data_IF_565362214199
#
_entry.id   IF_565362214199
#
_cell.length_a   1.000
_cell.length_b   1.000
_cell.length_c   1.000
_cell.angle_alpha   90.00
_cell.angle_beta   90.00
_cell.angle_gamma   90.00
#
_symmetry.space_group_name_H-M   'P 1'
#
loop_
_entity.id
_entity.type
_entity.pdbx_description
1 polymer ?
#
# COMPACT_ATOMS: atom_id res chain seq x y z
N UNK A 1 -9.33 -62.24 25.12
CA UNK A 1 -9.37 -60.40 26.00
C UNK A 1 -7.92 -59.81 25.94
N UNK A 2 -8.51 -58.36 25.10
CA UNK A 2 -7.40 -57.40 25.14
C UNK A 2 -6.23 -57.49 24.15
N UNK A 3 -6.19 -56.41 23.31
CA UNK A 3 -6.43 -55.00 23.82
C UNK A 3 -6.11 -54.28 21.99
N UNK A 4 -7.39 -53.61 21.34
CA UNK A 4 -6.31 -52.87 20.42
C UNK A 4 -6.45 -51.36 20.98
N UNK A 5 -5.20 -51.12 20.93
CA UNK A 5 -4.57 -49.61 21.05
C UNK A 5 -4.41 -49.10 19.79
N UNK A 6 -5.16 -48.13 19.76
CA UNK A 6 -4.86 -47.12 18.81
C UNK A 6 -3.89 -45.82 18.48
N UNK A 7 -2.68 -46.29 17.93
CA UNK A 7 -2.06 -44.98 17.78
C UNK A 7 -2.64 -44.27 16.26
N UNK A 8 -2.77 -43.01 16.51
CA UNK A 8 -3.16 -42.56 15.15
C UNK A 8 -2.20 -41.63 14.25
N UNK A 9 -2.18 -42.29 12.94
CA UNK A 9 -1.88 -41.22 11.84
C UNK A 9 -1.96 -40.26 11.83
N UNK A 10 -1.51 -39.32 12.78
CA UNK A 10 -0.92 -37.95 12.64
C UNK A 10 -1.11 -37.56 10.87
N UNK A 11 -2.16 -36.70 10.22
CA UNK A 11 -2.43 -36.45 9.38
C UNK A 11 -0.66 -35.34 9.00
N UNK A 12 -0.23 -35.29 7.99
CA UNK A 12 0.70 -34.60 7.35
C UNK A 12 0.34 -33.19 7.24
N UNK A 13 0.78 -32.62 7.84
CA UNK A 13 0.10 -30.92 8.26
C UNK A 13 0.58 -30.61 6.26
N UNK A 14 -0.47 -30.25 5.88
CA UNK A 14 -0.37 -30.48 3.96
C UNK A 14 0.58 -29.09 3.57
N UNK A 15 1.22 -29.25 2.88
CA UNK A 15 2.29 -29.10 2.47
C UNK A 15 1.51 -27.97 1.08
N UNK A 16 2.10 -26.48 1.83
CA UNK A 16 2.09 -25.35 0.98
C UNK A 16 2.52 -24.30 1.99
N UNK A 17 3.49 -24.42 2.20
CA UNK A 17 4.46 -23.47 2.66
C UNK A 17 6.18 -23.27 1.88
N UNK A 18 6.35 -22.99 0.57
CA UNK A 18 7.48 -22.79 -0.19
C UNK A 18 7.06 -21.49 -0.74
N UNK A 19 6.94 -20.64 -0.18
CA UNK A 19 7.35 -18.91 -0.70
C UNK A 19 8.11 -18.34 0.52
N UNK A 20 7.51 -17.99 1.56
CA UNK A 20 7.93 -17.11 2.73
C UNK A 20 9.08 -17.80 3.53
N UNK A 21 9.31 -18.95 3.44
CA UNK A 21 10.30 -19.66 4.17
C UNK A 21 11.54 -19.51 3.17
N UNK A 22 11.55 -20.07 1.72
CA UNK A 22 12.34 -20.05 0.79
C UNK A 22 13.00 -18.07 0.46
N UNK A 23 11.65 -17.28 0.85
CA UNK A 23 12.35 -15.61 0.44
C UNK A 23 13.17 -15.44 1.58
N UNK A 24 13.09 -15.69 2.95
CA UNK A 24 14.00 -16.10 3.84
C UNK A 24 15.06 -16.27 3.89
N UNK A 25 15.14 -17.46 3.74
CA UNK A 25 16.60 -18.32 3.80
C UNK A 25 17.10 -17.77 2.70
N UNK A 26 16.49 -16.59 1.25
CA UNK A 26 17.51 -15.83 0.23
C UNK A 26 18.34 -14.86 0.72
N UNK A 27 17.61 -14.38 2.14
CA UNK A 27 18.09 -13.49 2.82
C UNK A 27 19.70 -13.60 3.67
N UNK A 28 19.50 -14.82 3.85
CA UNK A 28 20.90 -14.88 4.85
C UNK A 28 20.20 -14.93 6.25
N UNK A 29 21.09 -15.72 7.24
CA UNK A 29 20.68 -15.62 8.52
C UNK A 29 21.45 -14.86 9.14
N UNK A 30 22.04 -13.73 8.92
CA UNK A 30 22.33 -12.71 9.51
C UNK A 30 22.56 -11.14 8.72
N UNK A 31 21.96 -9.97 8.89
CA UNK A 31 21.85 -8.82 8.14
C UNK A 31 23.01 -8.15 7.84
N UNK A 32 24.12 -7.90 7.00
CA UNK A 32 25.28 -7.21 7.13
C UNK A 32 25.33 -6.17 8.10
N UNK A 33 26.42 -6.17 8.80
CA UNK A 33 26.60 -5.51 9.94
C UNK A 33 26.77 -3.74 9.88
N UNK A 34 26.90 -3.32 8.48
CA UNK A 34 27.53 -1.93 7.83
C UNK A 34 27.08 -2.10 6.66
N UNK A 35 26.76 -0.64 6.11
CA UNK A 35 26.93 -0.50 4.03
C UNK A 35 28.12 -1.26 3.51
N UNK A 36 27.59 -2.09 2.44
CA UNK A 36 29.00 -2.73 1.43
C UNK A 36 29.67 -1.63 1.40
N UNK A 37 29.23 -0.72 0.92
CA UNK A 37 30.16 0.44 0.36
C UNK A 37 29.63 1.49 0.77
N UNK A 38 30.48 2.47 1.21
CA UNK A 38 30.59 3.80 1.34
C UNK A 38 30.54 5.08 0.50
N UNK A 39 29.97 4.79 -0.77
CA UNK A 39 29.49 5.57 -1.91
C UNK A 39 27.75 5.35 -1.63
N UNK A 40 27.52 6.97 -2.47
CA UNK A 40 26.21 7.04 -2.52
C UNK A 40 25.34 6.06 -3.69
N UNK A 41 26.29 5.25 -4.15
CA UNK A 41 25.45 4.85 -5.23
C UNK A 41 25.48 3.13 -4.60
N UNK A 42 24.63 2.39 -5.02
CA UNK A 42 24.55 0.89 -4.59
C UNK A 42 25.74 -0.02 -5.34
N UNK A 43 26.60 -0.53 -5.29
CA UNK A 43 27.13 -1.72 -5.57
C UNK A 43 26.38 -3.14 -6.27
N UNK A 44 27.15 -3.64 -7.29
CA UNK A 44 26.33 -5.14 -7.56
C UNK A 44 25.63 -5.58 -6.14
N UNK A 45 26.48 -6.19 -5.43
CA UNK A 45 25.79 -7.25 -4.06
C UNK A 45 24.91 -6.07 -3.34
N UNK A 46 24.93 -5.65 -3.16
CA UNK A 46 23.89 -4.69 -2.57
C UNK A 46 22.71 -4.54 -3.50
N UNK A 47 22.50 -4.33 -4.87
CA UNK A 47 21.46 -4.43 -6.00
C UNK A 47 20.81 -5.26 -5.61
N UNK A 48 21.50 -7.00 -5.52
CA UNK A 48 21.31 -8.16 -5.49
C UNK A 48 20.23 -8.27 -4.09
N UNK A 49 20.66 -7.88 -2.79
CA UNK A 49 20.27 -7.87 -1.75
C UNK A 49 19.42 -7.16 -1.29
N UNK A 50 19.24 -5.66 -2.18
CA UNK A 50 17.86 -5.24 -2.45
C UNK A 50 16.49 -5.80 -3.14
N UNK A 51 17.15 -6.36 -4.53
CA UNK A 51 16.12 -7.13 -5.17
C UNK A 51 15.60 -7.91 -4.61
N UNK A 52 16.47 -9.01 -3.67
CA UNK A 52 15.61 -10.27 -2.72
C UNK A 52 14.67 -9.51 -1.26
N UNK A 53 15.22 -8.78 -0.62
CA UNK A 53 14.46 -8.15 0.30
C UNK A 53 13.33 -7.23 -0.59
N UNK A 54 13.13 -6.82 -1.70
CA UNK A 54 12.20 -6.01 -2.00
C UNK A 54 10.76 -7.86 -2.69
N UNK A 55 11.67 -8.55 -3.33
CA UNK A 55 10.90 -10.28 -3.60
C UNK A 55 10.04 -10.48 -2.40
N UNK A 56 10.66 -10.46 -1.13
CA UNK A 56 10.07 -10.62 0.24
C UNK A 56 9.01 -9.78 0.45
N UNK A 57 8.99 -8.54 0.20
CA UNK A 57 8.54 -7.51 0.50
C UNK A 57 7.22 -7.64 -0.18
N UNK A 58 7.35 -7.98 -1.61
CA UNK A 58 6.19 -8.36 -3.02
C UNK A 58 5.27 -8.84 -2.16
N UNK A 59 5.97 -10.40 -2.04
CA UNK A 59 4.82 -11.34 -1.10
C UNK A 59 4.30 -11.08 0.03
N UNK A 60 4.34 -10.45 0.72
CA UNK A 60 3.74 -9.97 1.65
C UNK A 60 2.69 -8.92 1.34
N UNK A 61 2.82 -8.24 0.45
CA UNK A 61 2.15 -7.03 -0.54
C UNK A 61 0.79 -7.60 -1.35
N UNK A 62 0.66 -9.17 -1.37
CA UNK A 62 -0.26 -10.27 -2.29
C UNK A 62 -0.54 -11.26 -1.31
N UNK A 63 0.07 -11.51 -0.26
CA UNK A 63 -0.51 -12.60 0.69
C UNK A 63 -1.84 -11.92 1.27
N UNK A 64 -1.99 -10.68 1.93
CA UNK A 64 -3.34 -10.49 2.65
C UNK A 64 -4.57 -10.77 1.45
N UNK A 65 -4.14 -11.00 0.32
CA UNK A 65 -5.91 -11.53 -0.80
C UNK A 65 -5.90 -12.59 -0.80
N UNK A 66 -4.60 -13.42 -0.31
CA UNK A 66 -4.74 -15.09 -0.28
C UNK A 66 -5.88 -15.14 1.19
N UNK A 67 -5.15 -14.40 1.91
CA UNK A 67 -5.66 -14.37 3.15
C UNK A 67 -7.20 -14.39 3.29
N UNK A 68 -7.70 -13.33 2.94
CA UNK A 68 -9.25 -12.92 2.82
C UNK A 68 -9.59 -14.10 2.03
N UNK A 69 -9.37 -14.69 1.10
CA UNK A 69 -9.94 -16.13 0.49
C UNK A 69 -10.06 -16.63 0.94
N UNK A 70 -8.59 -17.30 1.91
CA UNK A 70 -9.12 -18.56 2.81
C UNK A 70 -9.67 -18.40 3.69
N UNK A 71 -9.49 -17.01 4.78
CA UNK A 71 -10.84 -16.61 5.80
C UNK A 71 -12.46 -16.92 5.12
N UNK A 72 -12.61 -16.74 3.96
CA UNK A 72 -13.79 -17.11 3.52
C UNK A 72 -14.06 -18.49 3.34
N UNK A 73 -13.17 -19.15 2.61
CA UNK A 73 -13.33 -20.63 2.59
C UNK A 73 -13.78 -21.50 4.39
N UNK A 74 -12.91 -21.14 5.00
CA UNK A 74 -13.01 -21.21 6.32
C UNK A 74 -14.19 -21.20 6.76
N UNK A 75 -14.57 -19.63 6.60
CA UNK A 75 -16.11 -19.61 7.46
C UNK A 75 -16.86 -19.96 6.49
N UNK A 76 -16.95 -20.53 5.58
CA UNK A 76 -17.94 -20.91 4.55
C UNK A 76 -17.95 -22.37 4.87
N UNK A 77 -17.14 -23.39 5.14
CA UNK A 77 -17.21 -24.70 5.17
C UNK A 77 -17.10 -24.96 6.38
N UNK A 78 -17.24 -23.80 7.64
CA UNK A 78 -17.34 -24.00 8.88
C UNK A 78 -15.98 -24.66 9.55
N UNK A 79 -15.12 -24.54 9.24
CA UNK A 79 -13.31 -25.41 9.52
C UNK A 79 -12.92 -24.91 10.85
N UNK A 80 -13.77 -23.69 11.42
CA UNK A 80 -13.64 -22.79 12.89
C UNK A 80 -14.65 -23.58 13.69
N UNK A 81 -15.42 -25.14 13.46
CA UNK A 81 -16.12 -25.70 14.77
C UNK A 81 -15.56 -26.10 15.74
N UNK A 82 -14.15 -25.93 16.03
CA UNK A 82 -13.91 -25.92 17.51
C UNK A 82 -13.96 -24.59 18.30
N UNK A 83 -14.23 -23.92 18.07
CA UNK A 83 -14.68 -22.32 18.02
C UNK A 83 -16.08 -22.10 18.04
N UNK A 84 -16.52 -21.21 19.04
CA UNK A 84 -18.25 -21.08 18.91
C UNK A 84 -18.34 -19.73 17.99
N UNK A 85 -17.88 -19.45 17.44
CA UNK A 85 -18.00 -18.18 16.52
C UNK A 85 -16.82 -18.02 15.37
N UNK A 86 -17.16 -17.36 14.53
CA UNK A 86 -15.78 -17.15 13.10
C UNK A 86 -15.07 -15.99 13.94
N UNK A 87 -15.57 -15.27 14.47
CA UNK A 87 -14.87 -14.38 15.02
C UNK A 87 -13.85 -14.18 16.43
N UNK A 88 -14.38 -15.23 16.74
CA UNK A 88 -13.05 -15.81 17.98
C UNK A 88 -12.60 -16.43 17.75
N UNK A 89 -12.26 -17.40 16.61
CA UNK A 89 -11.53 -18.36 15.78
C UNK A 89 -10.75 -17.18 15.60
N UNK A 90 -10.90 -15.93 14.64
CA UNK A 90 -9.85 -15.11 14.13
C UNK A 90 -9.11 -14.12 15.16
N UNK A 91 -9.47 -14.02 16.22
CA UNK A 91 -9.14 -13.65 17.17
C UNK A 91 -7.86 -14.48 17.94
N UNK A 92 -8.49 -15.40 18.54
CA UNK A 92 -7.78 -16.71 19.07
C UNK A 92 -6.44 -17.12 18.13
N UNK A 93 -6.89 -17.53 16.76
CA UNK A 93 -5.62 -18.16 16.28
C UNK A 93 -4.63 -16.70 15.43
N UNK A 94 -5.32 -15.92 14.91
CA UNK A 94 -5.29 -14.98 14.19
C UNK A 94 -4.48 -13.79 14.46
N UNK A 95 -5.16 -13.03 15.69
CA UNK A 95 -4.96 -12.10 16.24
C UNK A 95 -5.47 -10.88 15.31
N UNK A 96 -6.63 -11.19 14.49
CA UNK A 96 -7.14 -10.46 13.54
C UNK A 96 -8.44 -10.49 14.40
N UNK A 97 -8.93 -9.03 14.25
CA UNK A 97 -9.88 -8.40 14.69
C UNK A 97 -11.31 -8.89 13.51
N UNK A 98 -12.38 -8.40 14.09
CA UNK A 98 -13.46 -9.51 13.54
C UNK A 98 -13.92 -8.12 12.07
N UNK A 99 -13.45 -6.97 12.15
CA UNK A 99 -13.72 -5.69 11.20
C UNK A 99 -12.84 -6.01 9.59
N UNK A 100 -11.04 -6.71 10.60
CA UNK A 100 -10.30 -6.94 9.63
C UNK A 100 -10.67 -7.79 9.28
N UNK A 101 -10.41 -8.89 9.43
CA UNK A 101 -11.00 -9.96 8.76
C UNK A 101 -12.04 -10.03 7.67
N UNK A 102 -13.30 -9.06 7.93
CA UNK A 102 -14.19 -9.72 7.22
C UNK A 102 -13.78 -8.10 6.02
N UNK A 103 -12.75 -7.20 6.20
CA UNK A 103 -12.68 -6.23 5.11
C UNK A 103 -11.65 -6.98 4.36
N UNK A 104 -10.76 -8.08 4.65
CA UNK A 104 -9.79 -9.15 3.78
C UNK A 104 -10.92 -10.17 2.61
N UNK A 105 -11.94 -10.53 3.45
CA UNK A 105 -13.15 -11.74 2.65
C UNK A 105 -13.53 -10.54 1.66
N UNK A 106 -13.70 -9.50 1.78
CA UNK A 106 -14.82 -8.47 1.20
C UNK A 106 -13.63 -8.02 -0.14
N UNK A 107 -12.84 -7.65 0.19
CA UNK A 107 -11.85 -7.20 -0.92
C UNK A 107 -11.11 -8.31 -1.83
N UNK A 108 -10.76 -9.67 -1.59
CA UNK A 108 -9.87 -10.89 -1.82
C UNK A 108 -10.18 -10.70 -3.36
N UNK A 109 -11.52 -10.86 -3.81
CA UNK A 109 -12.23 -10.71 -5.35
C UNK A 109 -11.57 -10.02 -6.23
N UNK A 110 -11.95 -8.86 -5.62
CA UNK A 110 -11.61 -7.53 -6.93
C UNK A 110 -10.19 -7.73 -6.70
N UNK A 111 -9.21 -8.19 -5.71
CA UNK A 111 -7.78 -7.99 -5.97
C UNK A 111 -7.34 -9.11 -6.80
N UNK A 112 -7.98 -10.32 -6.46
CA UNK A 112 -7.40 -11.51 -7.24
C UNK A 112 -7.96 -11.02 -8.83
N UNK A 113 -8.99 -10.01 -9.53
CA UNK A 113 -9.64 -9.72 -10.29
C UNK A 113 -8.01 -8.75 -10.97
N UNK A 114 -7.70 -7.69 -10.16
CA UNK A 114 -6.59 -7.27 -10.76
C UNK A 114 -5.58 -7.82 -10.67
N UNK A 115 -4.95 -8.15 -9.74
CA UNK A 115 -3.94 -9.03 -10.10
C UNK A 115 -4.00 -9.93 -11.51
N UNK A 116 -5.35 -10.85 -11.95
CA UNK A 116 -5.37 -11.69 -13.32
C UNK A 116 -5.34 -10.58 -14.21
N UNK A 117 -5.56 -9.39 -15.00
CA UNK A 117 -5.91 -8.14 -15.28
C UNK A 117 -4.56 -7.66 -15.36
N UNK A 118 -3.80 -7.29 -14.49
CA UNK A 118 -2.35 -6.97 -14.43
C UNK A 118 -1.48 -7.80 -15.57
N UNK A 119 -1.50 -9.22 -15.18
CA UNK A 119 -0.85 -10.63 -15.12
C UNK A 119 -1.36 -10.69 -17.25
N UNK A 120 -2.08 -10.41 -17.30
CA UNK A 120 -2.96 -10.87 -18.68
C UNK A 120 -1.82 -9.55 -19.82
N UNK A 121 -1.91 -8.08 -19.05
CA UNK A 121 -1.50 -7.15 -19.61
C UNK A 121 -0.06 -7.11 -19.67
N UNK A 122 0.49 -7.75 -19.15
CA UNK A 122 2.32 -7.66 -18.73
C UNK A 122 2.86 -6.57 -17.55
N UNK A 123 1.70 -6.47 -16.56
CA UNK A 123 1.48 -5.09 -15.44
C UNK A 123 2.01 -5.90 -14.26
N UNK A 124 2.63 -7.69 -14.22
CA UNK A 124 2.67 -7.76 -12.93
C UNK A 124 3.49 -7.24 -11.91
N UNK A 125 4.33 -6.98 -12.34
CA UNK A 125 5.52 -6.67 -11.58
C UNK A 125 5.01 -4.70 -11.22
N UNK A 126 4.11 -4.11 -11.90
CA UNK A 126 3.74 -2.98 -11.53
C UNK A 126 2.68 -3.34 -10.16
N UNK A 127 1.70 -4.11 -11.00
CA UNK A 127 0.49 -4.41 -9.75
C UNK A 127 1.05 -4.62 -8.38
N UNK A 128 2.08 -5.42 -8.26
CA UNK A 128 2.64 -6.06 -7.17
C UNK A 128 2.88 -5.18 -6.32
N UNK A 129 3.98 -4.21 -7.11
CA UNK A 129 4.34 -3.22 -5.81
C UNK A 129 3.40 -2.36 -5.83
N UNK A 130 2.28 -1.62 -6.37
CA UNK A 130 1.52 -0.96 -6.23
C UNK A 130 0.05 -0.70 -5.54
N UNK A 131 -0.76 -1.90 -5.95
CA UNK A 131 -1.43 -2.32 -5.39
C UNK A 131 -1.56 -2.64 -4.07
N UNK A 132 -2.74 -2.14 -2.88
CA UNK A 132 -2.43 -2.49 -1.52
C UNK A 132 -4.24 -2.57 -1.19
N UNK A 133 -4.25 -3.19 -0.18
CA UNK A 133 -6.09 -3.21 0.78
C UNK A 133 -6.25 -1.70 0.91
N UNK A 134 -5.73 -0.53 1.05
CA UNK A 134 -6.18 0.58 1.42
C UNK A 134 -6.59 0.86 -0.06
N UNK A 135 -5.97 0.59 -1.63
CA UNK A 135 -6.71 1.47 -2.91
C UNK A 135 -7.89 0.47 -3.54
N UNK A 136 -7.68 -0.99 -2.40
CA UNK A 136 -9.35 -1.74 -3.18
C UNK A 136 -10.27 -1.86 -2.51
N UNK A 137 -9.86 -0.94 -1.20
CA UNK A 137 -10.51 -0.44 -0.19
C UNK A 137 -11.55 0.46 -1.11
N UNK A 138 -10.74 1.90 -1.97
CA UNK A 138 -11.48 2.39 -2.01
C UNK A 138 -12.01 2.41 -3.41
N UNK A 139 -11.95 1.46 -3.95
CA UNK A 139 -12.54 0.60 -5.94
C UNK A 139 -14.03 -0.40 -4.93
N UNK A 140 -13.86 -1.33 -3.71
CA UNK A 140 -14.79 -1.71 -3.20
C UNK A 140 -16.38 -1.47 -3.90
N UNK A 141 -16.57 -0.50 -3.16
CA UNK A 141 -18.11 -0.23 -2.99
C UNK A 141 -18.50 0.13 -4.60
N UNK A 142 -17.63 0.72 -5.29
CA UNK A 142 -17.64 0.88 -6.93
C UNK A 142 -17.68 -0.76 -7.82
N UNK A 143 -16.89 -1.76 -7.20
CA UNK A 143 -17.04 -3.13 -7.59
C UNK A 143 -18.18 -3.69 -7.37
N UNK A 144 -18.96 -3.38 -6.09
CA UNK A 144 -20.05 -4.12 -5.20
C UNK A 144 -21.18 -3.56 -6.44
N UNK A 145 -21.40 -2.58 -6.25
CA UNK A 145 -22.31 -1.99 -7.47
C UNK A 145 -22.24 -2.19 -9.20
N UNK A 146 -21.18 -2.04 -9.64
CA UNK A 146 -20.95 -1.76 -11.14
C UNK A 146 -20.23 -3.52 -11.38
N UNK A 147 -19.91 -4.00 -10.25
CA UNK A 147 -19.01 -5.37 -10.96
C UNK A 147 -17.59 -5.43 -10.99
N UNK A 148 -16.77 -6.60 -11.00
CA UNK A 148 -15.28 -6.52 -10.46
C UNK A 148 -14.70 -5.98 -11.84
N UNK A 149 -14.91 -6.34 -13.16
CA UNK A 149 -14.85 -5.94 -14.30
C UNK A 149 -15.14 -4.83 -14.74
N UNK A 150 -16.10 -3.42 -14.24
CA UNK A 150 -15.80 -1.88 -14.16
C UNK A 150 -15.14 -1.52 -13.55
N UNK A 151 -14.61 -2.49 -12.67
CA UNK A 151 -13.46 -1.86 -11.55
C UNK A 151 -12.04 -2.22 -12.03
N UNK A 152 -12.16 -3.12 -12.95
CA UNK A 152 -10.58 -3.12 -13.36
C UNK A 152 -10.36 -2.45 -14.71
N UNK A 153 -11.40 -2.22 -15.53
CA UNK A 153 -11.62 -1.08 -16.05
C UNK A 153 -11.17 0.48 -16.01
N UNK A 154 -11.30 0.68 -14.58
CA UNK A 154 -11.03 1.68 -13.84
C UNK A 154 -9.83 1.80 -13.69
N UNK A 155 -9.20 0.69 -12.58
CA UNK A 155 -7.70 0.55 -12.04
C UNK A 155 -6.88 0.42 -13.03
N UNK A 156 -6.62 0.25 -14.45
CA UNK A 156 -5.82 -0.45 -15.54
C UNK A 156 -5.21 0.82 -15.97
N UNK A 157 -5.96 1.69 -16.23
CA UNK A 157 -5.60 3.08 -16.50
C UNK A 157 -4.59 3.86 -15.82
N UNK A 158 -5.18 3.93 -14.52
CA UNK A 158 -4.51 4.22 -13.54
C UNK A 158 -3.07 3.86 -13.20
N UNK A 159 -3.28 2.73 -13.03
CA UNK A 159 -1.93 1.83 -12.97
C UNK A 159 -0.67 2.43 -14.46
N UNK A 160 -1.31 2.35 -15.68
CA UNK A 160 -0.36 2.56 -16.81
C UNK A 160 -0.26 4.08 -16.96
N UNK A 161 -0.29 4.98 -16.21
CA UNK A 161 0.00 5.78 -15.94
C UNK A 161 1.51 6.36 -15.16
N UNK A 162 1.99 6.59 -15.94
CA UNK A 162 3.49 6.78 -15.81
C UNK A 162 3.91 8.08 -14.48
N UNK A 163 3.33 9.08 -14.86
CA UNK A 163 3.23 10.40 -14.49
C UNK A 163 2.61 10.66 -12.86
N UNK A 164 1.86 9.70 -12.72
CA UNK A 164 1.05 9.69 -11.30
C UNK A 164 1.39 8.77 -10.61
N UNK A 165 1.81 8.58 -9.26
CA UNK A 165 1.55 7.38 -8.08
C UNK A 165 0.17 7.36 -7.62
N UNK A 166 -0.22 6.23 -8.33
CA UNK A 166 -1.69 5.68 -7.95
C UNK A 166 -1.81 5.43 -6.68
N UNK A 167 -2.90 6.31 -5.60
CA UNK A 167 -3.15 6.67 -4.57
C UNK A 167 -4.53 5.61 -4.16
N UNK A 168 -4.99 6.13 -2.47
CA UNK A 168 -6.19 5.90 -2.50
C UNK A 168 -7.10 6.77 -2.93
N UNK A 169 -6.81 7.55 -2.47
CA UNK A 169 -7.24 9.23 -2.93
C UNK A 169 -7.53 9.49 -4.52
N UNK A 170 -6.34 8.61 -5.21
CA UNK A 170 -6.48 9.43 -6.52
C UNK A 170 -7.95 8.29 -7.25
N UNK A 171 -7.45 7.15 -6.76
CA UNK A 171 -8.74 5.95 -6.61
C UNK A 171 -10.32 6.11 -6.77
N UNK A 172 -9.95 6.74 -5.39
CA UNK A 172 -11.29 7.58 -5.16
C UNK A 172 -12.26 8.23 -6.00
N UNK A 173 -11.48 9.18 -6.14
CA UNK A 173 -11.59 10.44 -7.29
C UNK A 173 -11.64 10.08 -8.39
N UNK A 174 -11.08 9.00 -9.29
CA UNK A 174 -10.99 8.42 -10.32
C UNK A 174 -12.21 7.85 -10.22
N UNK A 175 -13.09 6.79 -9.33
CA UNK A 175 -14.59 6.67 -9.21
C UNK A 175 -15.53 7.25 -8.95
N UNK A 176 -15.28 7.98 -8.41
CA UNK A 176 -16.53 9.57 -8.52
C UNK A 176 -16.40 10.54 -9.76
N UNK A 177 -15.36 10.78 -10.10
CA UNK A 177 -15.25 11.53 -11.65
C UNK A 177 -15.74 10.40 -12.56
N UNK A 178 -15.64 9.48 -12.88
CA UNK A 178 -16.52 8.47 -13.94
C UNK A 178 -17.55 9.05 -14.33
N UNK A 179 -18.14 9.27 -15.77
CA UNK A 179 -19.41 9.27 -15.92
C UNK A 179 -20.09 8.03 -16.08
N UNK A 180 -21.35 8.05 -16.12
CA UNK A 180 -21.89 6.76 -15.67
C UNK A 180 -22.47 6.28 -17.25
N UNK A 181 -22.23 6.71 -18.34
CA UNK A 181 -22.06 5.98 -19.33
C UNK A 181 -20.40 5.42 -19.71
N UNK A 182 -19.67 6.15 -19.21
CA UNK A 182 -18.28 5.17 -19.34
C UNK A 182 -18.05 3.85 -18.51
N UNK A 183 -19.31 3.69 -17.18
CA UNK A 183 -19.34 2.29 -16.80
C UNK A 183 -19.13 1.47 -17.42
N UNK A 184 -18.50 0.44 -17.69
CA UNK A 184 -18.57 -1.15 -18.09
C UNK A 184 -18.17 -0.67 -19.39
N UNK A 185 -17.44 0.33 -20.05
CA UNK A 185 -17.81 0.39 -21.40
C UNK A 185 -15.99 0.81 -21.81
N UNK A 186 -15.42 -0.22 -22.24
CA UNK A 186 -13.66 -0.12 -22.23
C UNK A 186 -12.95 0.92 -22.60
N UNK A 187 -13.39 1.18 -23.81
CA UNK A 187 -12.59 2.76 -24.38
C UNK A 187 -13.17 4.10 -23.98
N UNK A 188 -14.71 3.88 -22.90
CA UNK A 188 -15.27 4.90 -22.55
C UNK A 188 -14.73 5.14 -21.10
N UNK A 189 -14.44 4.20 -20.52
CA UNK A 189 -13.82 4.20 -19.14
C UNK A 189 -12.23 4.42 -19.51
N UNK A 190 -11.69 4.29 -20.31
CA UNK A 190 -9.89 4.75 -20.62
C UNK A 190 -9.98 6.14 -20.73
N UNK A 191 -10.50 6.40 -21.92
CA UNK A 191 -10.93 8.05 -22.34
C UNK A 191 -11.40 8.49 -21.14
N UNK A 192 -12.35 8.57 -20.12
CA UNK A 192 -12.64 8.94 -19.17
C UNK A 192 -11.81 9.33 -17.94
N UNK A 193 -10.69 8.11 -17.78
CA UNK A 193 -10.04 8.15 -16.66
C UNK A 193 -8.43 8.92 -17.44
N UNK A 194 -8.50 8.65 -18.69
CA UNK A 194 -7.16 9.96 -19.05
C UNK A 194 -7.34 11.12 -19.50
N UNK A 195 -8.62 11.67 -19.64
CA UNK A 195 -9.25 13.18 -19.14
C UNK A 195 -9.29 13.61 -17.58
N UNK A 196 -9.25 12.88 -16.59
CA UNK A 196 -9.55 12.50 -15.18
C UNK A 196 -8.41 12.54 -14.71
N UNK A 197 -7.29 12.31 -15.41
CA UNK A 197 -5.56 11.90 -15.06
C UNK A 197 -5.12 13.68 -15.60
N UNK A 198 -6.00 14.36 -16.67
CA UNK A 198 -5.21 15.35 -17.57
C UNK A 198 -5.53 16.40 -16.32
N UNK A 199 -6.58 16.10 -15.86
CA UNK A 199 -7.05 17.42 -14.88
C UNK A 199 -6.71 17.43 -13.24
N UNK A 200 -6.57 16.00 -13.05
CA UNK A 200 -5.56 15.77 -11.36
C UNK A 200 -4.28 16.38 -11.71
N UNK A 201 -3.71 16.48 -12.86
CA UNK A 201 -2.04 16.78 -12.80
C UNK A 201 -2.29 18.35 -12.77
N UNK A 202 -2.62 18.44 -13.87
CA UNK A 202 -3.40 19.87 -13.61
C UNK A 202 -3.69 20.72 -12.66
N UNK A 203 -4.21 20.47 -11.23
CA UNK A 203 -4.94 20.62 -10.58
C UNK A 203 -3.84 20.57 -9.16
N UNK A 204 -3.03 19.42 -9.36
CA UNK A 204 -1.81 19.28 -8.26
C UNK A 204 -0.81 20.26 -8.90
N UNK A 205 -0.73 20.59 -10.06
CA UNK A 205 0.36 21.42 -10.42
C UNK A 205 0.46 22.82 -9.40
N UNK A 206 -0.71 22.96 -8.37
CA UNK A 206 -1.05 23.95 -7.70
C UNK A 206 -0.52 22.76 -6.75
N UNK A 207 0.63 22.67 -5.67
CA UNK A 207 0.36 21.74 -5.14
C UNK A 207 -0.60 21.32 -3.79
N UNK A 208 -1.22 20.77 -3.53
CA UNK A 208 -2.22 20.66 -2.46
C UNK A 208 -1.28 20.81 -1.05
N UNK A 209 -1.38 22.45 -0.72
CA UNK A 209 -0.80 22.44 0.44
C UNK A 209 -1.47 21.65 1.47
N UNK A 210 -0.98 20.63 2.12
CA UNK A 210 -1.61 20.09 3.71
C UNK A 210 -1.88 21.81 4.23
N UNK A 211 -3.29 22.16 4.41
CA UNK A 211 -3.41 23.02 5.11
C UNK A 211 -2.63 24.49 5.30
N UNK A 212 -2.55 25.57 4.56
CA UNK A 212 -1.80 26.34 4.46
C UNK A 212 -1.35 26.95 5.98
N UNK A 213 -2.02 27.38 6.77
CA UNK A 213 -2.15 27.51 8.06
C UNK A 213 -1.68 26.11 8.75
N UNK A 214 -1.63 25.15 8.49
CA UNK A 214 -0.87 23.96 9.58
C UNK A 214 0.32 23.89 9.18
N UNK A 215 0.61 24.36 7.90
CA UNK A 215 2.29 23.93 7.33
C UNK A 215 2.93 25.34 7.82
N UNK A 216 2.45 26.40 7.99
CA UNK A 216 3.03 27.17 8.99
C UNK A 216 3.05 27.33 10.24
N UNK A 217 1.67 26.82 10.76
CA UNK A 217 2.12 26.59 12.38
C UNK A 217 3.28 25.79 12.71
N UNK A 218 3.26 24.02 11.77
CA UNK A 218 4.21 23.26 11.92
C UNK A 218 6.11 23.81 11.49
N UNK A 219 5.78 25.34 10.65
CA UNK A 219 7.11 25.65 10.48
C UNK A 219 7.21 26.68 11.69
N UNK A 220 6.20 27.52 12.25
CA UNK A 220 6.52 28.16 13.14
C UNK A 220 7.39 27.43 14.83
N UNK A 221 6.36 26.17 14.99
CA UNK A 221 6.86 25.42 15.82
C UNK A 221 8.18 25.06 16.13
N UNK A 222 8.78 24.59 14.70
CA UNK A 222 10.53 24.48 14.45
C UNK A 222 11.60 25.41 14.41
N UNK A 223 10.79 26.63 14.58
CA UNK A 223 11.54 27.94 15.07
C UNK A 223 11.89 28.45 15.89
N UNK A 224 11.47 27.31 16.87
CA UNK A 224 11.52 27.83 18.72
C UNK A 224 13.12 28.41 18.81
N UNK A 225 12.88 29.36 19.85
CA UNK A 225 13.95 30.06 20.39
C UNK A 225 15.75 28.77 20.99
N UNK A 226 14.96 27.82 21.46
CA UNK A 226 16.41 26.77 21.40
C UNK A 226 17.29 26.17 20.31
N UNK A 227 16.40 25.94 19.16
CA UNK A 227 16.87 25.72 18.09
C UNK A 227 17.75 26.81 17.46
N UNK A 228 17.26 28.04 17.25
CA UNK A 228 17.93 29.61 17.08
C UNK A 228 19.38 29.60 17.69
N UNK A 229 18.89 29.54 19.08
CA UNK A 229 20.49 29.46 20.23
C UNK A 229 21.27 28.38 19.47
N UNK A 230 21.10 26.92 19.31
CA UNK A 230 22.11 25.93 18.94
C UNK A 230 22.41 26.21 17.31
N UNK A 231 21.92 26.80 16.88
CA UNK A 231 22.41 27.30 15.14
C UNK A 231 23.28 28.51 15.38
N UNK A 232 23.03 29.97 15.98
CA UNK A 232 23.58 30.44 17.01
C UNK A 232 24.72 30.26 17.32
N UNK A 233 25.08 29.40 17.78
CA UNK A 233 26.62 28.89 18.51
C UNK A 233 27.44 27.92 17.56
N UNK A 234 26.86 27.65 16.38
CA UNK A 234 27.46 26.66 15.42
C UNK A 234 27.91 27.84 14.14
N UNK A 235 27.07 28.11 14.06
CA UNK A 235 27.06 29.31 12.34
C UNK A 235 26.40 30.68 12.64
N UNK A 236 27.27 31.29 13.72
CA UNK A 236 25.97 32.99 13.91
C UNK A 236 26.29 33.76 12.54
N UNK A 237 26.76 33.56 11.57
CA UNK A 237 26.81 34.73 10.41
C UNK A 237 25.81 33.68 9.43
N UNK A 238 25.90 32.38 8.91
CA UNK A 238 24.93 31.94 8.24
C UNK A 238 23.46 31.93 9.03
N UNK A 239 23.64 31.85 10.39
CA UNK A 239 22.06 31.67 11.15
C UNK A 239 21.55 33.07 10.60
N UNK A 240 22.65 34.16 10.97
CA UNK A 240 21.67 35.73 10.64
C UNK A 240 21.25 35.73 9.16
N UNK A 241 22.11 35.27 8.27
CA UNK A 241 22.15 35.26 6.64
C UNK A 241 20.41 35.18 6.71
N UNK A 242 19.83 33.55 6.79
CA UNK A 242 19.01 32.71 7.13
C UNK A 242 17.89 33.44 7.30
N UNK A 243 17.81 34.14 8.87
CA UNK A 243 16.48 34.52 9.44
C UNK A 243 16.25 36.14 8.45
N UNK A 244 17.34 36.65 7.98
CA UNK A 244 17.03 37.83 7.33
C UNK A 244 16.09 37.61 6.06
N UNK A 245 16.29 36.35 5.33
CA UNK A 245 15.44 35.46 4.45
C UNK A 245 13.97 35.50 4.53
N UNK A 246 14.54 34.84 5.92
CA UNK A 246 12.92 34.63 6.52
C UNK A 246 12.04 35.99 6.41
N UNK A 247 12.80 36.94 7.37
CA UNK A 247 12.14 38.05 7.50
C UNK A 247 11.26 38.64 6.23
N UNK A 248 12.24 38.66 5.01
CA UNK A 248 11.93 39.34 3.85
C UNK A 248 10.86 38.79 3.14
N UNK A 249 10.88 37.34 3.17
CA UNK A 249 9.78 36.40 2.64
C UNK A 249 8.63 37.10 3.44
N UNK A 250 8.57 36.83 4.86
CA UNK A 250 7.42 37.66 5.28
C UNK A 250 7.32 39.08 5.24
N UNK A 251 7.93 39.74 5.13
CA UNK A 251 7.61 40.89 5.13
C UNK A 251 6.49 41.75 4.54
N UNK A 252 6.51 40.94 3.52
CA UNK A 252 4.66 41.72 2.43
C UNK A 252 3.62 41.22 3.23
N UNK A 253 4.00 40.19 4.03
CA UNK A 253 2.21 39.65 4.61
C UNK A 253 2.03 40.19 6.05
N UNK A 254 2.69 40.80 6.44
CA UNK A 254 2.32 41.82 7.99
C UNK A 254 2.10 43.27 7.25
N UNK A 255 2.75 43.65 6.50
CA UNK A 255 2.49 45.08 5.98
C UNK A 255 0.87 45.34 4.76
N UNK A 256 0.64 44.51 4.51
CA UNK A 256 -0.48 44.70 3.49
C UNK A 256 -2.18 44.42 4.67
#
# INVERSE_FOLDING_TARGET
MGRIDPDADQPTRGGALDAPGELARALGAKPPAKRLAQSPALIGQEKDLLAKCEAALRNLKLAWWAAGKALEIIRETELFREYETFEEYCLEEWDMTPQYANALIRSWRLAEALVNAAKKAGLETIVSKRLNQHQTSKLLPFAEKNGYEASVMVYMPLLRAESVKVTADLVEAAVEALPEPAIGHPKLTEKAVKEFLERWTKSKQIPPSRDPYKTLDKAAKKFNEDTLKAALERDPEGTRAMARKVVELLSPLVNS
#
